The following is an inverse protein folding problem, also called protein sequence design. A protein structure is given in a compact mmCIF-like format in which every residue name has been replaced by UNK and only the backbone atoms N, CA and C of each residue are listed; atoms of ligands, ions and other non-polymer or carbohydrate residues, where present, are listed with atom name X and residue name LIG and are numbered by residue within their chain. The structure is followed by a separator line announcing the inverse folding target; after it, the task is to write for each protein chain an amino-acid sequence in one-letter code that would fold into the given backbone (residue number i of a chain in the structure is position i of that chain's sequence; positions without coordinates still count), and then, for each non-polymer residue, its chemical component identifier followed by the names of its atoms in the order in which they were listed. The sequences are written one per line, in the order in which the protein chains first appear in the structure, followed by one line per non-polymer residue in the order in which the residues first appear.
data_IF_423057725770
#
_entry.id   IF_423057725770
#
_cell.length_a   1.000
_cell.length_b   1.000
_cell.length_c   1.000
_cell.angle_alpha   90.00
_cell.angle_beta   90.00
_cell.angle_gamma   90.00
#
_symmetry.space_group_name_H-M   'P 1'
#
loop_
_entity.id
_entity.type
_entity.pdbx_description
1 polymer ?
#
# COMPACT_ATOMS: atom_id res chain seq x y z
N UNK A 1 35.46 54.04 52.91
CA UNK A 1 35.60 52.50 53.07
C UNK A 1 34.81 51.44 52.68
N UNK A 2 35.20 51.16 51.26
CA UNK A 2 34.29 50.76 50.33
C UNK A 2 33.69 49.31 50.57
N UNK A 3 32.13 49.09 50.11
CA UNK A 3 31.88 48.12 50.14
C UNK A 3 31.20 47.19 48.85
N UNK A 4 32.33 46.69 48.20
CA UNK A 4 31.82 45.83 46.97
C UNK A 4 30.40 44.64 47.06
N UNK A 5 29.26 44.96 46.59
CA UNK A 5 28.56 44.38 46.14
C UNK A 5 28.70 43.30 45.02
N UNK A 6 28.43 41.92 45.33
CA UNK A 6 29.03 41.08 44.28
C UNK A 6 27.47 40.96 44.25
N UNK A 7 27.17 41.74 42.49
CA UNK A 7 25.78 40.90 42.06
C UNK A 7 25.59 39.34 41.07
N UNK A 8 25.19 37.90 42.19
CA UNK A 8 25.47 36.69 41.53
C UNK A 8 23.61 36.69 40.13
N UNK A 9 24.20 36.86 39.32
CA UNK A 9 23.14 36.56 38.49
C UNK A 9 23.28 35.10 37.66
N UNK A 10 21.46 34.86 38.65
CA UNK A 10 21.73 33.56 37.62
C UNK A 10 20.96 33.21 37.07
N UNK A 11 21.52 32.75 35.86
CA UNK A 11 21.08 32.37 34.86
C UNK A 11 20.34 30.89 34.00
N UNK A 12 19.06 31.17 34.32
CA UNK A 12 18.12 30.48 34.52
C UNK A 12 18.17 29.54 32.77
N UNK A 13 18.81 28.59 32.36
CA UNK A 13 18.68 28.14 31.05
C UNK A 13 17.42 27.40 31.24
N UNK A 14 16.44 28.13 30.51
CA UNK A 14 15.51 27.39 30.03
C UNK A 14 15.30 25.97 28.98
N UNK A 15 15.47 24.89 29.25
CA UNK A 15 15.68 23.68 28.20
C UNK A 15 13.77 23.84 27.36
N UNK A 16 14.21 23.97 26.76
CA UNK A 16 13.07 23.96 25.53
C UNK A 16 13.00 22.90 25.05
N UNK A 17 12.28 21.36 25.69
CA UNK A 17 12.55 20.17 25.37
C UNK A 17 11.17 20.45 24.13
N UNK A 18 12.21 20.48 23.00
CA UNK A 18 11.23 20.22 21.82
C UNK A 18 10.98 18.44 22.32
N UNK A 19 9.84 18.50 22.43
CA UNK A 19 9.13 17.28 22.41
C UNK A 19 8.78 16.97 20.36
N UNK A 20 9.12 16.46 19.76
CA UNK A 20 8.89 16.47 18.66
C UNK A 20 7.88 14.92 18.75
N UNK A 21 6.35 16.08 18.55
CA UNK A 21 5.66 14.61 18.44
C UNK A 21 5.46 14.66 17.09
N UNK A 22 6.04 12.93 16.69
CA UNK A 22 5.69 12.77 15.43
C UNK A 22 4.36 12.60 15.36
N UNK A 23 3.25 13.46 14.91
CA UNK A 23 2.08 13.24 14.09
C UNK A 23 2.94 12.47 13.23
N UNK A 24 2.20 11.50 13.24
CA UNK A 24 1.94 10.34 11.87
C UNK A 24 0.51 10.96 11.27
N UNK A 25 0.88 12.26 10.23
CA UNK A 25 -0.83 12.02 9.83
C UNK A 25 -0.98 10.99 8.76
N UNK A 26 -1.96 10.02 9.35
CA UNK A 26 -2.40 9.32 8.54
C UNK A 26 -2.74 10.28 7.20
N UNK A 27 -2.65 9.40 6.12
CA UNK A 27 -2.06 9.88 5.00
C UNK A 27 -3.23 8.86 3.92
N UNK A 28 -4.42 10.04 3.41
CA UNK A 28 -5.83 9.54 3.24
C UNK A 28 -5.59 9.59 1.79
N UNK A 29 -4.42 8.80 0.94
CA UNK A 29 -4.44 8.97 -0.40
C UNK A 29 -6.08 8.01 -1.08
N UNK A 30 -6.16 9.38 -2.60
CA UNK A 30 -7.21 8.85 -3.57
C UNK A 30 -6.39 7.80 -4.21
N UNK A 31 -7.16 6.74 -4.31
CA UNK A 31 -6.86 5.11 -4.91
C UNK A 31 -6.64 5.41 -6.45
N UNK A 32 -7.57 6.50 -7.33
CA UNK A 32 -7.24 6.66 -8.57
C UNK A 32 -5.81 7.26 -8.95
N UNK A 33 -5.17 7.95 -7.73
CA UNK A 33 -4.26 8.96 -8.18
C UNK A 33 -2.83 7.82 -8.13
N UNK A 34 -2.97 7.17 -7.03
CA UNK A 34 -2.27 5.94 -6.89
C UNK A 34 -1.77 4.89 -8.09
N UNK A 35 -3.52 4.50 -8.13
CA UNK A 35 -2.72 3.68 -9.80
C UNK A 35 -2.46 4.23 -11.03
N UNK A 36 -3.02 5.90 -11.10
CA UNK A 36 -2.44 6.32 -12.02
C UNK A 36 -0.78 7.12 -12.30
N UNK A 37 -0.35 7.11 -11.13
CA UNK A 37 1.39 7.04 -10.90
C UNK A 37 2.23 5.31 -11.03
N UNK A 38 1.26 4.66 -10.92
CA UNK A 38 1.75 3.37 -10.69
C UNK A 38 1.65 3.06 -12.48
N UNK A 39 0.58 2.86 -13.16
CA UNK A 39 0.34 3.03 -14.71
C UNK A 39 1.50 4.22 -15.45
N UNK A 40 1.86 5.24 -14.54
CA UNK A 40 2.69 6.01 -15.37
C UNK A 40 4.21 5.54 -15.40
N UNK A 41 4.29 5.01 -14.02
CA UNK A 41 5.77 4.79 -14.19
C UNK A 41 6.02 3.37 -14.51
N UNK A 42 5.64 2.34 -14.79
CA UNK A 42 4.95 0.95 -15.35
C UNK A 42 4.48 0.15 -16.57
N UNK A 43 5.12 -0.16 -17.33
CA UNK A 43 4.57 -0.57 -18.63
C UNK A 43 3.62 -1.52 -18.23
N UNK A 44 2.31 -1.79 -18.34
CA UNK A 44 1.67 -3.18 -18.39
C UNK A 44 1.01 -3.47 -19.60
N UNK A 45 0.63 -4.65 -20.24
CA UNK A 45 -0.25 -5.00 -20.98
C UNK A 45 -2.08 -4.45 -20.58
N UNK A 46 -2.50 -5.16 -21.82
CA UNK A 46 -3.86 -4.73 -21.63
C UNK A 46 -4.62 -5.09 -20.59
N UNK A 47 -5.22 -3.98 -19.76
CA UNK A 47 -5.13 -4.56 -18.39
C UNK A 47 -6.76 -4.25 -18.33
N UNK A 48 -7.74 -5.31 -17.59
CA UNK A 48 -9.18 -4.61 -17.75
C UNK A 48 -8.97 -4.49 -16.15
N UNK A 49 -10.02 -3.54 -16.01
CA UNK A 49 -10.62 -3.18 -14.65
C UNK A 49 -11.60 -3.69 -13.92
N UNK A 50 -11.37 -4.12 -13.01
CA UNK A 50 -12.28 -5.17 -11.78
C UNK A 50 -13.58 -4.22 -11.26
N UNK A 51 -14.90 -4.57 -10.78
CA UNK A 51 -15.75 -4.12 -10.47
C UNK A 51 -15.79 -3.97 -9.19
N UNK A 52 -16.37 -3.65 -8.09
CA UNK A 52 -16.57 -4.03 -6.30
C UNK A 52 -17.24 -5.56 -6.41
N UNK A 53 -18.66 -5.22 -7.47
CA UNK A 53 -19.50 -6.49 -6.86
C UNK A 53 -18.74 -7.73 -7.69
N UNK A 54 -17.78 -7.92 -8.31
CA UNK A 54 -16.96 -9.09 -9.19
C UNK A 54 -15.66 -9.70 -8.10
N UNK A 55 -15.36 -9.01 -7.16
CA UNK A 55 -14.18 -9.23 -5.70
C UNK A 55 -14.35 -10.54 -5.05
N UNK A 56 -15.53 -11.43 -5.53
CA UNK A 56 -15.50 -12.89 -4.79
C UNK A 56 -14.91 -13.87 -6.36
N UNK A 57 -15.25 -12.99 -7.28
CA UNK A 57 -14.74 -13.94 -8.43
C UNK A 57 -13.43 -13.94 -8.51
N UNK A 58 -12.68 -13.11 -7.82
CA UNK A 58 -11.66 -12.93 -7.70
C UNK A 58 -10.72 -13.40 -6.34
N UNK A 59 -11.47 -14.25 -5.57
CA UNK A 59 -11.16 -14.70 -4.21
C UNK A 59 -10.91 -13.80 -2.66
N UNK A 60 -11.82 -12.38 -3.11
CA UNK A 60 -12.17 -11.11 -1.98
C UNK A 60 -13.17 -11.62 -1.53
N UNK A 61 -13.85 -12.26 -0.46
CA UNK A 61 -14.88 -12.16 0.26
C UNK A 61 -15.33 -11.06 0.59
N UNK A 62 -15.11 -9.68 -0.20
CA UNK A 62 -16.09 -8.40 0.39
C UNK A 62 -17.52 -8.20 -0.46
N UNK A 63 -18.47 -7.73 0.47
CA UNK A 63 -19.31 -6.59 -0.05
C UNK A 63 -18.71 -5.38 -0.48
N UNK A 64 -19.72 -5.12 -1.47
CA UNK A 64 -19.72 -3.41 -1.74
C UNK A 64 -19.72 -2.70 -0.76
N UNK A 65 -20.63 -2.70 0.55
CA UNK A 65 -20.77 -2.05 1.88
C UNK A 65 -19.87 -1.96 3.21
N UNK A 66 -18.43 -2.91 2.47
CA UNK A 66 -16.95 -3.14 2.98
C UNK A 66 -15.95 -2.35 2.53
N UNK A 67 -16.02 -1.96 1.37
CA UNK A 67 -15.85 -1.41 0.42
C UNK A 67 -15.99 0.65 0.36
N UNK A 68 -14.68 1.25 0.66
CA UNK A 68 -14.99 3.15 0.78
C UNK A 68 -14.54 3.17 -0.81
N UNK A 69 -13.09 2.78 -1.02
CA UNK A 69 -12.95 3.00 -3.10
C UNK A 69 -12.01 1.62 -3.12
N UNK A 70 -11.96 1.35 -4.40
CA UNK A 70 -10.85 0.10 -4.99
C UNK A 70 -10.33 0.66 -6.39
N UNK A 71 -9.37 0.42 -6.31
CA UNK A 71 -8.71 0.21 -7.84
C UNK A 71 -8.25 -1.36 -8.12
N UNK A 72 -8.84 -2.16 -9.27
CA UNK A 72 -8.50 -3.05 -9.18
C UNK A 72 -8.28 -3.20 -10.82
N UNK A 73 -7.13 -3.51 -11.32
CA UNK A 73 -7.00 -3.42 -12.53
C UNK A 73 -6.04 -5.37 -12.68
N UNK A 74 -6.09 -6.16 -13.67
CA UNK A 74 -5.65 -7.33 -13.94
C UNK A 74 -5.32 -7.38 -15.80
N UNK A 75 -4.45 -8.20 -15.72
CA UNK A 75 -4.66 -8.67 -17.32
C UNK A 75 -5.37 -9.07 -17.84
N UNK A 76 -5.92 -8.32 -18.88
CA UNK A 76 -6.81 -8.98 -19.86
C UNK A 76 -6.45 -10.31 -20.15
N UNK A 77 -5.51 -10.95 -20.29
CA UNK A 77 -5.21 -11.93 -20.66
C UNK A 77 -4.58 -13.08 -20.20
N UNK A 78 -4.97 -14.29 -19.72
CA UNK A 78 -4.68 -15.41 -19.20
C UNK A 78 -3.04 -15.89 -19.15
N UNK A 79 -2.62 -14.81 -19.65
CA UNK A 79 -0.35 -15.16 -20.34
C UNK A 79 0.13 -14.19 -19.19
N UNK A 80 -0.15 -13.66 -18.56
CA UNK A 80 0.54 -12.64 -17.92
C UNK A 80 -0.22 -12.73 -16.16
N UNK A 81 0.83 -12.53 -15.20
CA UNK A 81 0.46 -11.93 -13.92
C UNK A 81 0.42 -10.76 -13.56
N UNK A 82 0.38 -9.59 -14.48
CA UNK A 82 0.01 -8.16 -14.20
C UNK A 82 -1.27 -8.24 -13.39
N UNK A 83 -1.05 -7.63 -12.40
CA UNK A 83 -2.27 -7.34 -11.64
C UNK A 83 -1.82 -6.32 -10.27
N UNK A 84 -2.55 -5.01 -10.32
CA UNK A 84 -2.86 -4.67 -9.10
C UNK A 84 -4.07 -4.29 -8.27
N UNK A 85 -4.34 -4.31 -7.25
CA UNK A 85 -5.06 -4.33 -6.12
C UNK A 85 -4.90 -3.31 -5.40
N UNK A 86 -5.87 -2.20 -4.92
CA UNK A 86 -5.74 -1.41 -4.09
C UNK A 86 -7.44 -1.30 -3.49
N UNK A 87 -7.60 -1.46 -2.28
CA UNK A 87 -8.98 -1.33 -1.32
C UNK A 87 -8.62 -0.42 -0.33
N UNK A 88 -9.66 0.53 -0.34
CA UNK A 88 -9.55 1.19 1.17
C UNK A 88 -11.19 0.70 1.65
N UNK A 89 -10.99 0.16 2.72
CA UNK A 89 -12.36 -0.69 3.53
C UNK A 89 -12.88 0.54 4.22
N UNK A 90 -14.14 -0.20 4.41
CA UNK A 90 -14.92 1.00 5.58
C UNK A 90 -14.37 1.02 6.85
N UNK A 91 -13.86 -0.23 7.55
CA UNK A 91 -13.73 -1.26 9.04
C UNK A 91 -12.38 -1.42 8.44
N UNK A 92 -11.22 -0.64 9.22
CA UNK A 92 -9.94 -1.41 9.15
C UNK A 92 -9.81 -2.31 9.79
N UNK A 93 -10.37 -3.23 11.08
CA UNK A 93 -10.47 -4.32 11.16
C UNK A 93 -10.08 -5.42 10.29
N UNK A 94 -10.75 -5.33 9.43
CA UNK A 94 -10.81 -6.73 8.16
C UNK A 94 -9.68 -6.38 7.26
N UNK A 95 -8.56 -5.47 7.32
CA UNK A 95 -7.53 -5.06 6.37
C UNK A 95 -6.65 -6.23 6.71
N UNK A 96 -6.31 -6.77 8.16
CA UNK A 96 -5.40 -8.18 7.88
C UNK A 96 -6.19 -9.31 7.44
N UNK A 97 -7.36 -9.64 7.27
CA UNK A 97 -8.05 -10.73 6.10
C UNK A 97 -8.03 -10.48 5.29
N UNK A 98 -8.35 -9.28 4.45
CA UNK A 98 -8.40 -9.05 3.50
C UNK A 98 -6.54 -8.81 2.76
N UNK A 99 -5.81 -8.90 3.61
CA UNK A 99 -4.44 -8.94 2.90
C UNK A 99 -4.19 -10.36 2.83
N UNK A 100 -4.88 -11.25 3.74
CA UNK A 100 -4.20 -12.63 3.59
C UNK A 100 -5.34 -12.99 2.34
N UNK A 101 -6.18 -12.45 1.82
CA UNK A 101 -7.23 -12.87 0.20
C UNK A 101 -6.21 -12.69 -0.56
N UNK A 102 -5.70 -11.62 -0.82
CA UNK A 102 -4.68 -11.16 -1.50
C UNK A 102 -3.31 -12.16 -1.72
N UNK A 103 -2.83 -12.29 -0.50
CA UNK A 103 -1.52 -13.65 -0.40
C UNK A 103 -2.23 -15.03 -0.60
N UNK A 104 -3.24 -15.05 -0.66
CA UNK A 104 -3.90 -16.25 -1.21
C UNK A 104 -4.04 -16.54 -2.45
N UNK A 105 -4.97 -15.27 -3.17
CA UNK A 105 -4.93 -15.15 -4.55
C UNK A 105 -3.63 -14.96 -5.12
N UNK A 106 -2.46 -14.42 -5.23
CA UNK A 106 -0.81 -14.15 -5.00
C UNK A 106 -0.43 -15.61 -5.56
N UNK A 107 -0.68 -16.61 -4.57
CA UNK A 107 -0.53 -17.64 -4.48
C UNK A 107 -0.87 -18.90 -5.34
N UNK A 108 -2.37 -19.11 -5.62
CA UNK A 108 -2.89 -19.26 -6.43
C UNK A 108 -2.56 -19.22 -7.71
N UNK A 109 -2.17 -17.77 -8.32
CA UNK A 109 -1.89 -17.14 -9.69
C UNK A 109 -0.43 -17.97 -10.01
N UNK A 110 0.64 -18.03 -8.98
CA UNK A 110 1.73 -18.74 -9.03
C UNK A 110 1.78 -20.01 -9.46
N UNK A 111 0.89 -20.40 -8.90
CA UNK A 111 0.62 -22.40 -8.85
C UNK A 111 0.67 -22.58 -10.40
N UNK A 112 -0.22 -21.78 -10.73
CA UNK A 112 -0.80 -21.57 -12.72
C UNK A 112 0.05 -21.74 -13.56
N UNK A 113 0.81 -20.09 -12.55
CA UNK A 113 1.96 -19.64 -13.83
C UNK A 113 3.06 -20.77 -13.70
N UNK A 114 3.36 -21.55 -12.51
CA UNK A 114 4.65 -22.89 -12.50
C UNK A 114 4.33 -23.39 -13.61
N UNK A 115 3.43 -24.46 -13.79
CA UNK A 115 2.50 -24.64 -14.64
C UNK A 115 2.67 -24.27 -16.43
N UNK A 116 1.93 -23.03 -16.62
CA UNK A 116 1.71 -22.63 -17.74
C UNK A 116 2.58 -21.10 -18.48
N UNK A 117 2.94 -20.70 -17.49
CA UNK A 117 4.15 -19.45 -17.72
C UNK A 117 4.56 -19.22 -16.49
N UNK A 118 5.92 -19.96 -16.67
CA UNK A 118 7.10 -19.67 -15.97
C UNK A 118 7.77 -18.69 -15.66
N UNK A 119 7.68 -17.69 -16.79
CA UNK A 119 8.52 -16.78 -17.12
C UNK A 119 7.76 -15.55 -16.25
N UNK A 120 6.51 -15.84 -15.69
CA UNK A 120 5.87 -14.66 -14.80
C UNK A 120 5.64 -15.19 -13.32
N UNK A 121 6.59 -16.53 -13.14
CA UNK A 121 7.15 -16.17 -11.77
C UNK A 121 7.85 -15.59 -10.91
N UNK A 122 8.57 -14.96 -11.73
CA UNK A 122 9.29 -13.66 -11.11
C UNK A 122 8.42 -12.41 -10.39
N UNK A 123 7.58 -12.31 -11.06
CA UNK A 123 6.75 -11.29 -10.94
C UNK A 123 5.99 -11.37 -9.83
N UNK A 124 5.58 -12.48 -9.36
CA UNK A 124 4.55 -13.28 -8.46
C UNK A 124 5.46 -13.39 -7.27
N UNK A 125 6.29 -13.55 -6.77
CA UNK A 125 7.23 -13.84 -6.06
C UNK A 125 8.06 -12.79 -5.47
N UNK A 126 8.22 -11.98 -6.02
CA UNK A 126 8.77 -10.48 -5.75
C UNK A 126 7.42 -9.21 -5.41
N UNK A 127 6.03 -9.98 -5.62
CA UNK A 127 4.99 -9.10 -5.91
C UNK A 127 5.00 -8.95 -4.59
N UNK A 128 4.29 -6.95 -4.51
CA UNK A 128 4.38 -6.58 -3.08
C UNK A 128 2.44 -6.41 -2.62
N UNK A 129 2.42 -7.19 -1.58
CA UNK A 129 1.38 -7.44 -0.38
C UNK A 129 1.63 -6.65 0.77
N UNK A 130 0.12 -5.67 1.33
CA UNK A 130 0.54 -4.84 2.37
C UNK A 130 -0.34 -4.53 2.70
N UNK A 131 -0.52 -3.71 4.09
CA UNK A 131 -1.44 -3.07 4.54
C UNK A 131 -1.56 -1.62 5.60
N UNK A 132 -1.69 -1.13 5.16
CA UNK A 132 -2.05 0.74 6.36
C UNK A 132 -3.44 1.19 6.84
N UNK A 133 -3.01 1.04 7.66
CA UNK A 133 -4.78 1.13 8.44
C UNK A 133 -6.00 0.58 7.85
N UNK A 134 -6.51 1.33 7.18
CA UNK A 134 -7.57 0.71 6.42
C UNK A 134 -7.37 0.20 5.06
N UNK A 135 -6.27 0.87 4.65
CA UNK A 135 -6.07 0.35 2.93
C UNK A 135 -5.41 -1.07 2.72
N UNK A 136 -5.72 -1.60 1.92
CA UNK A 136 -5.31 -3.29 1.25
C UNK A 136 -4.66 -2.60 0.26
N UNK A 137 -3.09 -3.37 -0.26
CA UNK A 137 -2.20 -3.01 -1.53
C UNK A 137 -2.16 -4.54 -1.56
N UNK A 138 -2.05 -4.92 -3.36
CA UNK A 138 -1.29 -6.12 -4.10
C UNK A 138 -0.82 -5.67 -5.27
N UNK A 139 0.34 -5.90 -5.49
CA UNK A 139 1.00 -5.24 -7.12
C UNK A 139 2.09 -6.47 -7.43
N UNK A 140 1.41 -7.41 -8.40
CA UNK A 140 2.57 -8.07 -9.50
C UNK A 140 2.33 -7.11 -10.66
N UNK A 141 3.80 -7.50 -11.07
CA UNK A 141 4.30 -5.85 -12.61
C UNK A 141 5.64 -6.95 -12.93
N UNK A 142 5.63 -5.71 -13.85
CA UNK A 142 7.13 -5.80 -14.11
C UNK A 142 8.10 -5.07 -13.62
N UNK A 143 8.24 -4.21 -12.60
CA UNK A 143 8.63 -3.76 -12.31
C UNK A 143 7.79 -3.55 -10.74
N UNK A 144 8.17 -4.60 -9.90
CA UNK A 144 7.87 -5.01 -8.16
C UNK A 144 8.61 -3.65 -7.20
N UNK A 145 9.68 -3.69 -7.63
CA UNK A 145 10.51 -2.24 -6.50
C UNK A 145 9.86 -1.32 -7.44
N UNK A 146 9.52 -1.21 -8.37
CA UNK A 146 8.99 0.81 -8.51
C UNK A 146 7.60 0.81 -7.95
N UNK A 147 6.53 -0.54 -7.92
CA UNK A 147 5.43 -0.32 -7.22
C UNK A 147 5.80 -0.26 -5.82
N UNK A 148 5.89 -1.14 -5.31
CA UNK A 148 6.71 -1.07 -3.74
C UNK A 148 6.86 0.67 -3.20
N UNK A 149 7.87 1.07 -3.70
CA UNK A 149 8.62 2.85 -3.75
C UNK A 149 6.90 3.52 -3.39
N UNK A 150 6.27 3.10 -4.94
CA UNK A 150 5.20 4.28 -5.21
C UNK A 150 3.96 3.93 -4.09
N UNK A 151 3.73 2.47 -3.76
CA UNK A 151 2.66 2.23 -2.56
C UNK A 151 3.34 2.93 -1.38
N UNK A 152 4.66 2.59 -0.67
CA UNK A 152 5.29 3.51 0.00
C UNK A 152 5.29 4.42 0.82
N UNK A 153 5.16 5.42 -0.79
CA UNK A 153 5.31 6.77 -0.36
C UNK A 153 4.08 6.83 -0.54
N UNK A 154 2.61 5.97 -0.93
CA UNK A 154 1.41 6.81 -1.23
C UNK A 154 0.68 6.33 0.36
N UNK A 155 1.05 5.21 1.03
CA UNK A 155 0.84 4.81 2.06
C UNK A 155 1.36 5.15 3.77
#
# INVERSE_FOLDING_TARGET
MRKFLAGMMCFVLLLASAACSSNTETKNPNLSDVIGEIRAAIEFPEMAEIKVADLPMYGYDLKPEDVAEMQFITAGSGFTADEVVLIKLNDKSKAEEVKKMAEIRRDGIAETAQNYTPDEMEKLTTAVVGVKDSYVYYAATNDNAKAKEILTNAF
#
